data_IF_962422368351
#
_entry.id   IF_962422368351
#
_cell.length_a   1.000
_cell.length_b   1.000
_cell.length_c   1.000
_cell.angle_alpha   90.00
_cell.angle_beta   90.00
_cell.angle_gamma   90.00
#
_symmetry.space_group_name_H-M   'P 1'
#
loop_
_entity.id
_entity.type
_entity.pdbx_description
1 polymer ?
#
# COMPACT_ATOMS: atom_id res chain seq x y z
N UNK A 1 14.16 -9.48 2.52
CA UNK A 1 13.71 -9.19 3.31
C UNK A 1 13.14 -7.69 4.29
N UNK A 2 12.00 -7.38 4.42
CA UNK A 2 11.24 -6.24 4.67
C UNK A 2 12.28 -5.76 5.14
N UNK A 3 13.06 -5.73 6.19
CA UNK A 3 13.81 -4.54 7.30
C UNK A 3 14.92 -4.13 5.89
N UNK A 4 16.07 -5.21 4.94
CA UNK A 4 16.82 -4.51 3.85
C UNK A 4 15.22 -3.50 2.97
N UNK A 5 14.22 -4.22 2.63
CA UNK A 5 13.38 -3.25 1.87
C UNK A 5 13.25 -1.84 2.37
N UNK A 6 12.43 -1.65 3.54
CA UNK A 6 12.52 -0.39 4.16
C UNK A 6 13.99 0.48 4.18
N UNK A 7 14.72 -0.35 4.73
CA UNK A 7 16.63 0.41 4.73
C UNK A 7 16.59 1.17 3.20
N UNK A 8 16.59 0.11 2.19
CA UNK A 8 16.25 0.49 0.68
C UNK A 8 15.39 1.73 0.33
N UNK A 9 14.22 1.69 0.86
CA UNK A 9 13.38 2.72 0.55
C UNK A 9 14.00 4.27 1.20
N UNK A 10 14.55 3.96 2.53
CA UNK A 10 15.00 5.41 3.36
C UNK A 10 15.77 5.84 2.54
N UNK A 11 16.86 5.06 2.67
CA UNK A 11 18.39 5.45 1.47
C UNK A 11 18.00 5.93 -0.10
N UNK A 12 16.73 5.53 -0.33
CA UNK A 12 16.84 5.81 -1.80
C UNK A 12 17.54 4.59 -2.90
N UNK A 13 17.77 3.69 -2.08
CA UNK A 13 19.20 2.72 -3.43
C UNK A 13 17.82 1.23 -3.58
N UNK A 14 16.74 1.52 -3.49
CA UNK A 14 15.94 0.20 -3.79
C UNK A 14 15.90 0.16 -5.66
N UNK A 15 16.55 -0.38 -6.71
CA UNK A 15 16.64 -0.47 -7.78
C UNK A 15 15.77 -1.04 -8.70
N UNK A 16 15.09 -2.04 -8.43
CA UNK A 16 13.70 -2.67 -9.10
C UNK A 16 12.92 -1.60 -9.45
N UNK A 17 12.44 -2.03 -10.93
CA UNK A 17 11.11 -1.43 -11.91
C UNK A 17 9.82 -2.00 -11.03
N UNK A 18 9.81 -2.93 -10.25
CA UNK A 18 8.40 -3.51 -9.80
C UNK A 18 8.41 -3.62 -8.06
N UNK A 19 7.58 -3.75 -7.83
CA UNK A 19 7.42 -3.74 -6.16
C UNK A 19 7.48 -5.10 -5.90
N UNK A 20 8.42 -5.36 -4.42
CA UNK A 20 9.51 -6.72 -4.11
C UNK A 20 7.84 -8.23 -4.26
N UNK A 21 8.66 -8.98 -4.66
CA UNK A 21 7.71 -10.70 -4.41
C UNK A 21 7.66 -11.23 -3.39
N UNK A 22 7.08 -10.16 -2.08
CA UNK A 22 6.55 -10.51 -0.62
C UNK A 22 5.63 -11.16 -1.08
N UNK A 23 5.41 -12.26 -0.01
CA UNK A 23 4.08 -12.94 0.04
C UNK A 23 3.36 -12.76 1.20
N UNK A 24 2.35 -13.27 1.88
CA UNK A 24 1.63 -13.40 2.62
C UNK A 24 1.92 -12.95 4.34
N UNK A 25 3.43 -14.09 3.90
CA UNK A 25 4.44 -14.24 5.54
C UNK A 25 4.98 -12.74 5.73
N UNK A 26 4.91 -11.98 5.08
CA UNK A 26 6.08 -10.61 4.94
C UNK A 26 4.63 -9.57 5.63
N UNK A 27 3.19 -10.28 5.61
CA UNK A 27 2.55 -9.01 5.68
C UNK A 27 3.32 -8.57 7.76
N UNK A 28 2.84 -9.09 8.18
CA UNK A 28 3.25 -8.88 9.80
C UNK A 28 4.11 -8.00 9.60
N UNK A 29 5.57 -8.23 9.74
CA UNK A 29 6.69 -6.99 9.34
C UNK A 29 6.46 -5.80 8.61
N UNK A 30 5.93 -6.19 7.70
CA UNK A 30 5.12 -4.73 6.95
C UNK A 30 4.60 -4.12 7.76
N UNK A 31 3.51 -4.62 8.35
CA UNK A 31 2.54 -3.86 9.08
C UNK A 31 3.34 -2.79 10.33
N UNK A 32 4.39 -3.48 10.66
CA UNK A 32 5.32 -2.51 11.90
C UNK A 32 5.41 -1.13 11.58
N UNK A 33 5.78 -1.13 10.40
CA UNK A 33 6.65 0.29 9.32
C UNK A 33 5.04 1.11 9.12
N UNK A 34 3.55 0.91 9.04
CA UNK A 34 2.96 1.42 8.81
C UNK A 34 2.08 2.74 8.78
N UNK A 35 2.80 3.03 10.30
CA UNK A 35 2.47 4.43 10.95
C UNK A 35 3.94 5.53 10.34
N UNK A 36 5.10 5.09 9.79
CA UNK A 36 6.29 5.86 9.79
C UNK A 36 5.56 6.81 8.40
N UNK A 37 6.30 8.12 8.62
CA UNK A 37 6.28 9.29 8.42
C UNK A 37 7.54 10.15 7.55
N UNK A 38 7.99 9.08 7.60
CA UNK A 38 9.59 9.39 6.79
C UNK A 38 9.32 9.71 5.23
N UNK A 39 9.58 10.41 4.47
CA UNK A 39 9.23 10.60 3.08
C UNK A 39 10.50 10.20 2.14
N UNK A 40 9.97 9.19 1.33
CA UNK A 40 10.98 8.81 0.56
C UNK A 40 10.27 8.88 -0.97
N UNK A 41 11.34 9.20 -1.54
CA UNK A 41 11.98 10.33 -2.87
C UNK A 41 11.58 8.67 -4.15
N UNK A 42 12.20 7.91 -3.67
CA UNK A 42 13.22 6.84 -5.30
C UNK A 42 12.30 5.54 -4.53
N UNK A 43 10.96 5.66 -5.41
CA UNK A 43 10.22 4.10 -5.14
C UNK A 43 9.63 3.69 -6.36
N UNK A 44 9.59 2.24 -6.52
CA UNK A 44 8.85 1.88 -8.30
C UNK A 44 7.63 2.39 -8.05
N UNK A 45 7.15 3.12 -9.87
CA UNK A 45 6.03 3.81 -10.08
C UNK A 45 5.39 2.78 -11.22
N UNK A 46 4.42 2.72 -11.08
CA UNK A 46 3.30 1.79 -12.22
C UNK A 46 3.92 2.59 -13.41
N UNK A 47 3.85 2.23 -14.46
CA UNK A 47 4.05 2.68 -15.73
C UNK A 47 2.88 2.94 -16.39
N UNK A 48 1.50 2.82 -15.63
CA UNK A 48 0.68 3.33 -16.44
C UNK A 48 -0.35 4.09 -16.06
N UNK A 49 0.22 5.24 -14.82
CA UNK A 49 0.15 6.31 -13.83
C UNK A 49 0.28 7.67 -14.52
N UNK A 50 -0.44 8.61 -15.21
CA UNK A 50 -0.45 9.66 -15.77
C UNK A 50 -0.19 10.90 -14.63
N UNK A 51 -0.54 9.85 -13.21
CA UNK A 51 0.16 11.06 -12.13
C UNK A 51 1.21 10.68 -11.60
N UNK A 52 2.35 11.95 -11.61
CA UNK A 52 3.38 11.97 -10.94
C UNK A 52 3.85 11.84 -9.74
N UNK A 53 3.62 11.19 -8.65
CA UNK A 53 3.80 11.81 -7.24
C UNK A 53 5.01 11.41 -7.48
N UNK A 54 5.86 12.75 -6.71
CA UNK A 54 7.18 12.77 -6.24
C UNK A 54 7.70 12.40 -5.02
N UNK A 55 6.67 12.15 -4.37
CA UNK A 55 7.32 11.99 -2.72
C UNK A 55 5.70 10.80 -2.07
N UNK A 56 6.53 10.42 -1.04
CA UNK A 56 5.59 9.60 -0.63
C UNK A 56 5.62 9.47 1.00
N UNK A 57 5.21 9.16 2.01
CA UNK A 57 5.36 8.64 3.17
C UNK A 57 5.53 7.12 3.33
N UNK A 58 6.82 6.52 3.89
CA UNK A 58 7.05 5.53 4.39
C UNK A 58 6.13 4.45 4.60
N UNK A 59 5.57 4.53 5.54
CA UNK A 59 4.12 4.02 6.04
C UNK A 59 2.70 3.91 4.80
N UNK A 60 2.75 5.01 3.93
CA UNK A 60 1.86 4.81 2.97
C UNK A 60 2.25 3.70 1.96
N UNK A 61 3.60 3.77 1.82
CA UNK A 61 4.22 3.00 0.68
C UNK A 61 4.05 1.58 0.62
N UNK A 62 4.19 1.62 2.35
CA UNK A 62 4.45 -0.05 3.22
C UNK A 62 3.03 -0.52 3.14
N UNK A 63 1.77 0.16 2.95
CA UNK A 63 0.33 -0.23 3.09
C UNK A 63 0.17 -0.33 1.67
N UNK A 64 0.88 0.15 0.58
CA UNK A 64 0.34 0.05 -0.57
C UNK A 64 1.53 -1.33 -1.44
N UNK A 65 2.38 -1.30 -0.67
CA UNK A 65 3.36 -2.98 -0.50
C UNK A 65 2.23 -4.20 -0.35
N UNK A 66 1.78 -3.91 1.02
CA UNK A 66 0.81 -5.11 1.51
C UNK A 66 -0.41 -5.21 0.70
N UNK A 67 -1.02 -4.06 0.00
CA UNK A 67 -2.18 -4.18 -0.89
C UNK A 67 -1.54 -5.04 -1.77
N UNK A 68 -0.28 -4.71 -2.36
CA UNK A 68 0.41 -5.53 -3.76
C UNK A 68 0.15 -7.15 -3.22
N UNK A 69 0.41 -7.67 -2.42
CA UNK A 69 0.12 -8.75 -1.72
C UNK A 69 -0.76 -9.38 -1.89
N UNK A 70 -2.21 -8.59 -1.26
CA UNK A 70 -3.25 -9.07 -1.38
C UNK A 70 -3.37 -9.13 -2.62
N UNK A 71 -3.76 -8.45 -3.69
CA UNK A 71 -4.02 -8.14 -5.02
C UNK A 71 -3.46 -9.35 -5.87
N UNK A 72 -2.07 -9.23 -5.84
CA UNK A 72 -1.16 -11.04 -6.42
C UNK A 72 -1.96 -12.37 -5.78
N UNK A 73 -2.55 -12.38 -4.47
CA UNK A 73 -2.77 -13.38 -4.15
C UNK A 73 -4.24 -13.71 -4.74
N UNK A 74 -4.85 -12.65 -4.77
CA UNK A 74 -6.53 -12.63 -5.15
C UNK A 74 -6.51 -12.77 -6.60
N UNK A 75 -5.48 -12.45 -7.26
CA UNK A 75 -5.55 -12.57 -8.96
C UNK A 75 -6.16 -10.94 -9.42
N UNK A 76 -6.13 -10.07 -8.87
CA UNK A 76 -6.79 -9.08 -9.41
C UNK A 76 -6.14 -8.51 -10.61
N UNK A 77 -7.89 -7.64 -11.07
CA UNK A 77 -8.02 -7.80 -12.52
C UNK A 77 -7.08 -6.44 -13.01
N UNK A 78 -6.81 -5.46 -11.22
CA UNK A 78 -6.18 -4.11 -12.13
C UNK A 78 -4.51 -4.29 -11.53
N UNK A 79 -4.42 -5.78 -11.29
CA UNK A 79 -2.61 -5.47 -11.24
C UNK A 79 -1.82 -5.96 -12.68
N UNK A 80 -0.77 -4.69 -12.33
CA UNK A 80 0.11 -4.17 -13.51
C UNK A 80 1.74 -4.75 -12.75
N UNK A 81 1.95 -5.79 -13.47
CA UNK A 81 3.48 -6.20 -12.43
C UNK A 81 2.48 -6.72 -11.43
N UNK A 82 3.60 -6.01 -10.10
CA UNK A 82 2.50 -6.10 -9.01
C UNK A 82 2.18 -4.74 -8.13
N UNK A 83 2.27 -3.72 -9.21
CA UNK A 83 1.10 -3.05 -8.67
C UNK A 83 -0.03 -2.96 -8.41
N UNK A 84 -0.80 -2.96 -7.15
CA UNK A 84 -2.38 -3.06 -6.96
C UNK A 84 -3.34 -1.69 -7.98
N UNK A 85 -2.56 -0.53 -7.54
CA UNK A 85 -3.25 0.50 -8.39
C UNK A 85 -2.10 1.36 -9.19
N UNK A 86 -2.35 2.54 -9.54
CA UNK A 86 -2.00 3.33 -10.15
C UNK A 86 -0.83 4.15 -9.18
N UNK A 87 -1.57 4.58 -8.03
CA UNK A 87 -0.79 5.32 -7.19
C UNK A 87 -0.29 4.55 -5.74
N UNK A 88 0.59 5.23 -5.03
CA UNK A 88 0.45 4.68 -3.24
C UNK A 88 -0.08 5.98 -3.00
N UNK A 89 -1.24 6.34 -2.83
CA UNK A 89 -2.30 7.72 -3.01
C UNK A 89 -3.38 7.19 -2.71
N UNK A 90 -4.00 7.83 -1.49
CA UNK A 90 -5.83 7.22 -1.08
C UNK A 90 -6.69 8.33 -1.89
N UNK A 91 -7.56 8.33 -2.21
CA UNK A 91 -8.63 9.32 -2.89
C UNK A 91 -10.20 8.81 -2.12
N UNK A 92 -10.99 9.55 -2.15
CA UNK A 92 -12.19 9.71 -1.07
C UNK A 92 -13.08 9.06 -2.35
N UNK A 93 -13.62 7.90 -1.60
CA UNK A 93 -14.45 6.40 -2.41
C UNK A 93 -15.81 7.16 -3.21
N UNK A 94 -16.24 8.12 -1.88
CA UNK A 94 -17.17 8.01 -2.60
C UNK A 94 -17.68 9.37 -3.30
N UNK A 95 -16.27 10.43 -3.57
CA UNK A 95 -16.33 11.75 -4.72
C UNK A 95 -16.71 11.42 -6.08
N UNK A 96 -17.73 12.54 -6.50
CA UNK A 96 -18.05 12.35 -7.88
C UNK A 96 -17.29 13.01 -9.13
N UNK A 97 -15.32 13.15 -8.24
CA UNK A 97 -14.81 13.65 -9.09
C UNK A 97 -13.37 12.51 -8.02
N UNK A 98 -12.15 12.66 -8.94
CA UNK A 98 -11.03 12.10 -8.27
C UNK A 98 -10.44 13.12 -7.18
N UNK A 99 -10.53 13.04 -5.87
CA UNK A 99 -10.21 13.55 -4.79
C UNK A 99 -8.85 12.58 -4.37
N UNK A 100 -7.60 13.18 -4.32
CA UNK A 100 -6.48 12.37 -3.30
C UNK A 100 -6.41 12.86 -2.48
N UNK A 101 -6.09 12.45 -1.44
CA UNK A 101 -5.99 13.08 -0.17
C UNK A 101 -4.57 12.75 0.12
N UNK A 102 -3.79 13.74 0.59
CA UNK A 102 -2.46 13.20 1.95
C UNK A 102 -2.00 13.80 3.50
N UNK A 103 -3.53 13.96 3.76
CA UNK A 103 -3.11 14.01 5.38
C UNK A 103 -2.92 13.33 6.25
N UNK A 104 -2.05 13.41 7.07
CA UNK A 104 -1.47 12.79 8.60
C UNK A 104 -3.02 11.76 8.71
N UNK A 105 -4.25 12.19 8.73
CA UNK A 105 -5.53 11.72 9.54
C UNK A 105 -5.74 10.30 8.88
N UNK A 106 -5.54 10.95 7.15
CA UNK A 106 -6.21 9.58 6.57
C UNK A 106 -5.08 8.87 6.46
N UNK A 107 -3.58 8.70 6.65
CA UNK A 107 -2.69 7.72 6.04
C UNK A 107 -3.11 6.95 8.02
N UNK A 108 -3.56 7.50 8.80
CA UNK A 108 -3.46 7.04 10.29
C UNK A 108 -4.63 6.39 10.11
N UNK A 109 -6.12 6.70 9.74
CA UNK A 109 -7.39 5.78 9.36
C UNK A 109 -6.54 4.51 8.36
N UNK A 110 -5.49 4.86 7.52
CA UNK A 110 -5.48 3.63 6.59
C UNK A 110 -4.47 2.66 6.93
N UNK A 111 -3.27 3.10 8.54
CA UNK A 111 -2.63 2.32 8.82
C UNK A 111 -3.70 1.55 10.01
N UNK A 112 -4.41 1.92 10.97
CA UNK A 112 -5.18 1.34 11.62
C UNK A 112 -6.23 0.34 10.97
N UNK A 113 -6.97 0.81 9.60
CA UNK A 113 -7.71 -0.28 8.97
C UNK A 113 -6.79 -1.65 8.37
N UNK A 114 -5.68 -1.42 8.16
CA UNK A 114 -4.93 -2.22 7.41
C UNK A 114 -4.47 -3.16 8.76
N UNK A 115 -3.72 -2.57 9.73
CA UNK A 115 -3.35 -3.43 11.09
C UNK A 115 -4.97 -4.21 11.99
N UNK A 116 -5.96 -3.76 11.64
CA UNK A 116 -7.27 -4.07 12.34
C UNK A 116 -7.70 -5.49 11.35
N UNK A 117 -7.72 -5.45 9.95
CA UNK A 117 -8.12 -5.96 8.73
C UNK A 117 -6.94 -7.79 8.38
N UNK A 118 -5.64 -7.62 9.38
CA UNK A 118 -4.75 -8.25 9.70
C UNK A 118 -4.85 -9.08 10.81
N UNK A 119 -5.38 -8.45 11.93
CA UNK A 119 -5.80 -9.23 12.92
C UNK A 119 -6.87 -9.79 13.54
N UNK A 120 -7.58 -9.35 12.41
CA UNK A 120 -8.98 -9.98 12.34
C UNK A 120 -8.98 -11.33 12.32
N UNK A 121 -10.07 -12.09 13.56
CA UNK A 121 -10.28 -13.14 13.73
C UNK A 121 -11.01 -14.24 12.72
N UNK A 122 -10.56 -13.31 11.30
CA UNK A 122 -11.34 -14.40 9.88
C UNK A 122 -10.06 -15.40 9.76
N UNK A 123 -10.33 -16.37 8.83
CA UNK A 123 -9.56 -16.91 8.43
C UNK A 123 -9.02 -16.38 7.24
N UNK A 124 -7.48 -17.52 7.07
CA UNK A 124 -6.71 -16.48 6.17
C UNK A 124 -6.94 -16.45 4.93
N UNK A 125 -7.70 -17.30 4.34
CA UNK A 125 -8.46 -17.46 3.10
C UNK A 125 -9.89 -16.33 3.17
N UNK A 126 -10.25 -16.17 3.89
CA UNK A 126 -11.53 -15.41 3.59
C UNK A 126 -11.08 -13.88 4.18
N UNK A 127 -10.12 -13.58 4.95
CA UNK A 127 -9.59 -12.36 5.08
C UNK A 127 -8.74 -11.66 4.19
N UNK A 128 -7.94 -12.11 3.25
CA UNK A 128 -7.23 -12.11 2.16
C UNK A 128 -8.36 -11.29 0.99
N UNK A 129 -9.84 -11.66 0.84
CA UNK A 129 -10.56 -11.46 -0.05
C UNK A 129 -10.94 -10.01 0.61
N UNK A 130 -10.87 -10.03 2.02
CA UNK A 130 -11.80 -8.84 2.27
C UNK A 130 -10.72 -6.93 2.30
N UNK A 131 -11.70 -5.89 1.38
CA UNK A 131 -10.81 -5.16 1.35
C UNK A 131 -10.59 -4.45 2.75
N UNK A 132 -9.44 -3.94 3.33
CA UNK A 132 -8.92 -3.93 4.30
C UNK A 132 -9.56 -2.01 4.51
N UNK A 133 -9.57 -1.09 3.28
CA UNK A 133 -10.29 -0.08 3.06
C UNK A 133 -11.60 -0.28 3.35
N UNK A 134 -12.21 -1.39 3.09
CA UNK A 134 -13.51 -1.04 2.97
C UNK A 134 -14.57 -0.28 3.22
N UNK A 135 -14.16 -0.56 4.63
CA UNK A 135 -15.22 0.51 5.88
C UNK A 135 -14.91 1.73 6.57
N UNK A 136 -13.69 2.69 5.47
CA UNK A 136 -13.45 3.81 5.41
C UNK A 136 -13.82 4.39 3.93
N UNK A 137 -13.66 5.71 4.12
CA UNK A 137 -14.03 6.72 3.46
C UNK A 137 -12.92 7.23 2.12
N UNK A 138 -12.13 5.69 2.22
CA UNK A 138 -11.02 5.80 1.64
C UNK A 138 -10.89 4.67 0.50
N UNK A 139 -9.92 4.91 -0.96
CA UNK A 139 -9.88 3.79 -1.72
C UNK A 139 -8.18 3.69 -2.57
N UNK A 140 -7.25 3.37 -2.83
CA UNK A 140 -6.06 3.84 -3.33
C UNK A 140 -6.73 3.87 -4.71
N UNK A 141 -6.08 5.31 -5.32
CA UNK A 141 -5.83 5.47 -6.47
C UNK A 141 -4.83 4.78 -7.71
#
# INVERSE_FOLDING_TARGET
DVDTYIDQLISGTYESFDLPEFNTADISALLEYRNETTIITNFPRNPISSFWQQECKLGMFVLWTVESIRAVETNSKFLIGRFPSQNPVLALRDAPELQIVFDDQSHKKAASAYYDWWNSIHLFKDKIKIDPLGKTKYKWH
#
